data_IF_101735023861
#
_entry.id   IF_101735023861
#
_cell.length_a   1.000
_cell.length_b   1.000
_cell.length_c   1.000
_cell.angle_alpha   90.00
_cell.angle_beta   90.00
_cell.angle_gamma   90.00
#
_symmetry.space_group_name_H-M   'P 1'
#
loop_
_entity.id
_entity.type
_entity.pdbx_description
1 polymer ?
#
# COMPACT_ATOMS: atom_id res chain seq x y z
N UNK A 1 6.45 -50.90 -11.35
CA UNK A 1 7.46 -49.83 -11.98
C UNK A 1 6.20 -48.66 -12.93
N UNK A 2 5.92 -47.55 -12.81
CA UNK A 2 4.86 -47.10 -13.32
C UNK A 2 5.81 -45.37 -13.23
N UNK A 3 6.06 -45.43 -14.71
CA UNK A 3 6.76 -44.18 -14.96
C UNK A 3 5.81 -42.89 -15.07
N UNK A 4 5.82 -42.02 -14.03
CA UNK A 4 4.83 -40.60 -14.58
C UNK A 4 5.55 -39.55 -14.87
N UNK A 5 5.42 -39.72 -16.31
CA UNK A 5 5.88 -38.02 -17.24
C UNK A 5 5.58 -36.84 -16.07
N UNK A 6 6.27 -35.67 -16.35
CA UNK A 6 6.26 -34.33 -15.97
C UNK A 6 5.07 -33.88 -16.15
N UNK A 7 4.06 -33.12 -16.14
CA UNK A 7 3.43 -32.62 -16.52
C UNK A 7 3.76 -31.16 -16.99
N UNK A 8 4.01 -30.54 -18.26
CA UNK A 8 4.53 -29.07 -18.85
C UNK A 8 3.12 -28.24 -17.88
N UNK A 9 3.74 -26.91 -17.34
CA UNK A 9 2.84 -26.36 -17.30
C UNK A 9 2.78 -24.89 -18.70
N UNK A 10 1.68 -24.04 -18.76
CA UNK A 10 1.49 -23.70 -19.64
C UNK A 10 2.46 -22.51 -19.98
N UNK A 11 3.23 -22.40 -21.03
CA UNK A 11 4.49 -21.28 -21.48
C UNK A 11 3.38 -19.92 -21.84
N UNK A 12 3.41 -19.26 -20.64
CA UNK A 12 3.20 -17.63 -21.20
C UNK A 12 3.63 -16.95 -21.64
N UNK A 13 3.62 -16.91 -23.35
CA UNK A 13 3.80 -16.16 -24.23
C UNK A 13 4.03 -14.22 -24.01
N UNK A 14 5.18 -13.76 -23.81
CA UNK A 14 5.50 -12.31 -23.56
C UNK A 14 4.95 -12.10 -25.02
N UNK A 15 4.44 -11.07 -25.59
CA UNK A 15 4.05 -10.51 -26.85
C UNK A 15 4.75 -9.29 -26.36
N UNK A 16 6.09 -8.77 -27.23
CA UNK A 16 6.62 -7.74 -27.06
C UNK A 16 6.13 -7.21 -27.72
N UNK A 17 5.70 -5.96 -27.32
CA UNK A 17 5.12 -4.21 -28.07
C UNK A 17 6.40 -3.96 -29.41
N UNK A 18 6.33 -3.67 -30.35
CA UNK A 18 7.29 -2.88 -31.30
C UNK A 18 7.02 -1.77 -30.74
N UNK A 19 8.74 -1.28 -30.71
CA UNK A 19 8.90 0.16 -30.62
C UNK A 19 9.48 0.90 -31.71
N UNK A 20 8.35 1.94 -31.45
CA UNK A 20 8.21 3.19 -32.75
C UNK A 20 9.65 3.75 -33.06
N UNK A 21 10.16 3.76 -33.96
CA UNK A 21 11.50 4.34 -34.08
C UNK A 21 10.89 5.96 -34.48
N UNK A 22 11.62 7.12 -33.77
CA UNK A 22 12.02 8.05 -34.00
C UNK A 22 12.46 8.62 -35.40
N UNK A 23 11.79 9.41 -35.99
CA UNK A 23 12.03 9.95 -37.33
C UNK A 23 12.46 11.25 -37.12
N UNK A 24 13.93 11.76 -37.22
CA UNK A 24 14.46 12.83 -37.52
C UNK A 24 14.12 13.50 -38.36
N UNK A 25 13.98 15.27 -38.19
CA UNK A 25 13.77 16.47 -39.04
C UNK A 25 14.60 16.35 -40.34
N UNK A 26 14.10 16.78 -41.31
CA UNK A 26 14.85 17.23 -42.50
C UNK A 26 14.39 18.87 -42.47
N UNK A 27 15.33 19.48 -43.13
CA UNK A 27 15.50 20.61 -43.26
C UNK A 27 14.57 21.39 -44.36
N UNK A 28 13.67 22.69 -44.02
CA UNK A 28 13.32 23.40 -44.95
C UNK A 28 13.58 23.61 -46.42
N UNK A 29 13.33 23.64 -46.80
CA UNK A 29 13.43 24.49 -48.20
C UNK A 29 12.28 25.68 -48.82
N UNK A 30 13.05 27.00 -49.02
CA UNK A 30 12.67 28.12 -49.21
C UNK A 30 11.70 28.18 -50.34
N UNK A 31 10.79 29.00 -50.15
CA UNK A 31 9.28 28.77 -51.23
C UNK A 31 9.30 29.94 -51.81
N UNK A 32 9.19 30.71 -53.15
CA UNK A 32 9.37 31.37 -53.74
C UNK A 32 7.81 32.23 -53.51
N UNK A 33 7.65 33.12 -54.57
CA UNK A 33 6.90 34.82 -54.02
C UNK A 33 5.74 34.14 -54.89
N UNK A 34 4.11 33.94 -54.28
CA UNK A 34 2.94 34.14 -55.22
C UNK A 34 2.75 35.13 -54.89
N UNK A 35 1.79 35.67 -56.05
CA UNK A 35 1.06 36.88 -56.10
C UNK A 35 -0.43 37.18 -55.66
N UNK A 36 -0.51 38.13 -54.65
CA UNK A 36 -1.32 38.15 -54.27
C UNK A 36 -2.75 38.10 -55.57
N UNK A 37 -3.90 37.01 -54.75
CA UNK A 37 -5.24 37.11 -55.50
C UNK A 37 -6.11 38.02 -54.65
N UNK A 38 -6.60 38.80 -55.18
CA UNK A 38 -7.94 40.07 -54.47
C UNK A 38 -8.67 38.58 -54.40
N UNK A 39 -9.34 38.88 -52.18
CA UNK A 39 -10.27 38.06 -51.85
C UNK A 39 -11.64 38.85 -51.93
N UNK A 40 -12.57 38.20 -52.13
CA UNK A 40 -14.27 38.05 -52.45
C UNK A 40 -14.69 38.34 -51.05
N UNK A 41 -15.76 39.51 -50.72
CA UNK A 41 -16.31 40.10 -49.49
C UNK A 41 -16.72 38.83 -48.55
N UNK A 42 -16.02 38.33 -47.27
CA UNK A 42 -16.54 37.64 -46.23
C UNK A 42 -18.22 37.70 -45.87
N UNK A 43 -18.58 36.64 -46.37
CA UNK A 43 -20.42 36.99 -45.94
C UNK A 43 -20.34 37.09 -44.31
N UNK A 44 -21.22 37.71 -43.99
CA UNK A 44 -21.69 38.11 -42.45
C UNK A 44 -21.02 37.42 -41.49
N UNK A 45 -20.29 37.97 -40.65
CA UNK A 45 -19.88 37.51 -39.25
C UNK A 45 -21.21 37.19 -38.51
N UNK A 46 -21.70 36.24 -38.31
CA UNK A 46 -22.64 36.22 -36.97
C UNK A 46 -22.18 36.61 -35.61
N UNK A 47 -22.47 37.22 -35.30
CA UNK A 47 -22.21 37.74 -33.97
C UNK A 47 -22.91 37.04 -32.90
N UNK A 48 -21.66 36.06 -32.31
CA UNK A 48 -21.94 35.61 -31.44
C UNK A 48 -22.53 36.50 -30.20
N UNK A 49 -23.63 36.12 -29.97
CA UNK A 49 -24.61 36.43 -28.48
C UNK A 49 -23.68 35.93 -27.24
N UNK A 50 -23.48 37.23 -26.41
CA UNK A 50 -22.51 36.37 -25.09
C UNK A 50 -22.67 35.25 -24.32
N UNK A 51 -20.95 34.27 -24.88
CA UNK A 51 -21.22 33.30 -24.89
C UNK A 51 -21.42 32.55 -23.05
N UNK A 52 -23.15 32.14 -22.99
CA UNK A 52 -23.46 31.43 -21.37
C UNK A 52 -22.09 31.02 -20.78
N UNK A 53 -21.89 31.66 -19.50
CA UNK A 53 -20.94 31.22 -18.92
C UNK A 53 -20.99 29.33 -18.82
N UNK A 54 -19.50 28.59 -18.46
CA UNK A 54 -19.17 27.38 -18.47
C UNK A 54 -20.24 26.86 -17.20
N UNK A 55 -20.75 25.48 -17.36
CA UNK A 55 -21.79 24.71 -16.39
C UNK A 55 -21.09 24.95 -15.26
N UNK A 56 -20.93 24.63 -14.10
CA UNK A 56 -20.66 24.80 -12.41
C UNK A 56 -20.68 22.98 -12.49
N UNK A 57 -19.78 22.90 -12.18
CA UNK A 57 -19.53 20.96 -11.55
C UNK A 57 -20.42 20.85 -10.57
N UNK A 58 -21.35 21.99 -9.58
CA UNK A 58 -22.54 21.11 -8.89
C UNK A 58 -23.68 20.76 -10.04
N UNK A 59 -24.21 22.31 -10.87
CA UNK A 59 -24.79 21.95 -11.99
C UNK A 59 -24.42 20.37 -12.61
N UNK A 60 -23.58 20.21 -13.02
CA UNK A 60 -22.99 18.92 -13.80
C UNK A 60 -23.35 17.86 -13.12
N UNK A 61 -23.29 17.68 -11.41
CA UNK A 61 -23.46 16.59 -10.96
C UNK A 61 -24.79 16.37 -10.61
N UNK A 62 -25.68 17.72 -10.17
CA UNK A 62 -27.60 17.92 -10.33
C UNK A 62 -27.87 17.48 -11.31
N UNK A 63 -27.51 17.95 -12.43
CA UNK A 63 -28.55 16.92 -13.66
C UNK A 63 -27.64 15.19 -13.55
N UNK A 64 -26.62 14.98 -13.73
CA UNK A 64 -26.55 14.06 -13.86
C UNK A 64 -27.20 12.98 -13.22
N UNK A 65 -27.15 13.62 -11.89
CA UNK A 65 -27.88 12.67 -10.82
C UNK A 65 -29.25 12.66 -11.35
N UNK A 66 -30.31 13.45 -11.42
CA UNK A 66 -31.23 13.83 -12.00
C UNK A 66 -31.96 12.75 -12.82
N UNK A 67 -31.06 12.80 -14.41
CA UNK A 67 -31.09 12.31 -15.65
C UNK A 67 -30.65 10.85 -15.47
N UNK A 68 -29.94 10.39 -14.43
CA UNK A 68 -28.85 9.10 -14.39
C UNK A 68 -28.15 8.87 -15.36
N UNK A 69 -27.22 9.60 -15.87
CA UNK A 69 -26.78 10.09 -16.77
C UNK A 69 -25.28 10.25 -16.38
N UNK A 70 -24.13 10.14 -16.98
CA UNK A 70 -22.41 10.47 -17.05
C UNK A 70 -22.88 11.82 -17.14
N UNK A 71 -21.46 12.52 -16.12
CA UNK A 71 -21.37 13.79 -15.76
C UNK A 71 -20.91 14.35 -17.10
N UNK A 72 -20.08 13.69 -18.16
CA UNK A 72 -19.77 14.42 -19.79
C UNK A 72 -21.13 14.67 -20.33
N UNK A 73 -22.06 13.54 -20.52
CA UNK A 73 -23.58 13.77 -20.96
C UNK A 73 -24.01 15.08 -20.77
N UNK A 74 -24.14 15.10 -19.26
CA UNK A 74 -25.33 15.82 -18.34
C UNK A 74 -24.52 17.60 -18.99
N UNK A 75 -23.09 17.71 -18.52
CA UNK A 75 -22.05 19.07 -19.14
C UNK A 75 -22.46 19.26 -20.62
N UNK A 76 -22.26 17.88 -21.55
CA UNK A 76 -22.98 18.17 -23.07
C UNK A 76 -24.31 18.93 -23.06
N UNK A 77 -25.20 18.36 -22.33
CA UNK A 77 -26.88 19.15 -22.26
C UNK A 77 -26.69 20.37 -21.73
N UNK A 78 -25.85 20.61 -20.65
CA UNK A 78 -26.18 22.29 -20.14
C UNK A 78 -25.16 22.82 -21.52
N UNK A 79 -24.39 22.82 -22.04
CA UNK A 79 -23.47 23.12 -23.02
C UNK A 79 -24.91 23.54 -24.71
N UNK A 80 -25.57 22.99 -24.56
CA UNK A 80 -26.44 22.82 -25.63
C UNK A 80 -26.02 21.92 -26.53
N UNK A 81 -25.02 20.86 -26.55
CA UNK A 81 -24.73 19.62 -27.28
C UNK A 81 -25.23 18.62 -27.54
N UNK A 82 -25.70 17.85 -26.56
CA UNK A 82 -26.72 16.47 -26.66
C UNK A 82 -27.19 16.53 -25.24
N UNK A 83 -28.85 16.19 -25.50
CA UNK A 83 -29.83 16.22 -24.74
C UNK A 83 -29.63 14.94 -23.63
N UNK A 84 -29.84 14.76 -22.37
CA UNK A 84 -29.52 13.59 -21.45
C UNK A 84 -30.69 12.39 -22.27
N UNK A 85 -31.82 12.73 -23.05
CA UNK A 85 -33.01 12.00 -23.34
C UNK A 85 -32.46 11.10 -24.44
N UNK A 86 -31.59 12.16 -25.32
CA UNK A 86 -31.20 11.44 -26.88
C UNK A 86 -30.17 10.45 -26.39
N UNK A 87 -29.35 10.90 -25.51
CA UNK A 87 -28.11 9.56 -25.17
C UNK A 87 -28.57 8.49 -24.65
N UNK A 88 -29.64 8.35 -23.40
CA UNK A 88 -30.25 7.32 -22.71
C UNK A 88 -30.98 6.42 -23.75
N UNK A 89 -31.75 7.46 -25.01
CA UNK A 89 -32.38 6.44 -26.11
C UNK A 89 -31.33 5.34 -26.97
N UNK A 90 -30.27 6.20 -27.45
CA UNK A 90 -28.94 5.77 -27.91
C UNK A 90 -28.20 4.77 -27.36
N UNK A 91 -28.26 4.71 -26.11
CA UNK A 91 -26.95 4.11 -25.55
C UNK A 91 -28.13 3.59 -23.82
N UNK A 92 -29.31 2.31 -24.48
CA UNK A 92 -30.20 2.08 -23.51
C UNK A 92 -29.60 1.26 -22.73
N UNK A 93 -28.39 0.28 -22.77
CA UNK A 93 -27.92 -0.83 -21.98
C UNK A 93 -26.83 0.17 -20.92
N UNK A 94 -26.14 1.24 -21.08
CA UNK A 94 -25.43 1.95 -20.52
C UNK A 94 -26.42 2.99 -19.65
N UNK A 95 -27.49 3.73 -20.25
CA UNK A 95 -28.33 4.21 -19.08
C UNK A 95 -28.86 3.29 -17.99
N UNK A 96 -29.22 1.87 -18.65
CA UNK A 96 -29.70 1.03 -17.55
C UNK A 96 -28.75 0.79 -16.23
N UNK A 97 -27.15 0.37 -16.69
CA UNK A 97 -26.31 0.82 -16.01
C UNK A 97 -26.18 1.69 -14.81
N UNK A 98 -26.33 3.33 -15.60
CA UNK A 98 -26.82 4.26 -14.18
C UNK A 98 -27.69 4.10 -13.52
N UNK A 99 -28.68 3.48 -14.48
CA UNK A 99 -30.28 3.48 -13.18
C UNK A 99 -29.34 2.61 -12.19
N UNK A 100 -28.98 1.61 -12.50
CA UNK A 100 -28.63 0.85 -11.25
C UNK A 100 -27.50 1.43 -10.49
N UNK A 101 -26.65 2.34 -10.69
CA UNK A 101 -25.70 2.93 -9.71
C UNK A 101 -26.34 4.03 -9.24
N UNK A 102 -27.31 4.67 -9.53
CA UNK A 102 -28.04 5.52 -8.91
C UNK A 102 -29.18 4.87 -7.72
N UNK A 103 -29.54 4.31 -8.42
CA UNK A 103 -30.78 3.45 -7.48
C UNK A 103 -29.69 2.97 -6.25
N UNK A 104 -28.75 2.13 -6.51
CA UNK A 104 -27.54 1.89 -5.22
C UNK A 104 -27.78 3.15 -4.32
N UNK A 105 -27.18 4.17 -5.01
CA UNK A 105 -26.48 5.51 -4.24
C UNK A 105 -27.76 5.83 -3.32
N UNK A 106 -29.07 5.68 -3.75
CA UNK A 106 -30.10 6.19 -2.86
C UNK A 106 -30.84 5.71 -2.40
N UNK A 107 -30.47 3.85 -1.75
CA UNK A 107 -30.40 2.80 -0.68
C UNK A 107 -29.22 3.30 -0.31
N UNK A 108 -28.40 3.67 -0.34
CA UNK A 108 -26.60 3.51 0.76
C UNK A 108 -26.24 4.97 0.18
N UNK A 109 -26.66 6.12 1.16
CA UNK A 109 -26.28 7.48 1.34
C UNK A 109 -24.27 7.58 1.35
N UNK A 110 -23.77 6.77 2.11
CA UNK A 110 -22.24 6.75 1.85
C UNK A 110 -21.64 5.95 0.68
N UNK A 111 -22.18 5.96 -0.22
CA UNK A 111 -21.86 5.33 -1.23
C UNK A 111 -21.13 6.29 -1.95
N UNK A 112 -20.17 6.67 -2.56
CA UNK A 112 -19.58 7.80 -3.84
C UNK A 112 -20.41 6.54 -5.04
N UNK A 113 -20.31 7.46 -5.91
CA UNK A 113 -20.53 7.27 -7.29
C UNK A 113 -19.48 6.06 -7.76
N UNK A 114 -18.41 6.33 -7.55
CA UNK A 114 -17.21 5.16 -7.98
C UNK A 114 -17.33 3.94 -7.06
N UNK A 115 -18.01 4.10 -5.97
CA UNK A 115 -17.89 3.12 -4.92
C UNK A 115 -19.33 1.84 -5.60
N UNK A 116 -20.69 2.75 -5.88
CA UNK A 116 -21.49 2.17 -6.34
C UNK A 116 -21.41 1.27 -7.60
N UNK A 117 -20.87 1.89 -8.01
CA UNK A 117 -20.17 1.01 -9.59
C UNK A 117 -19.49 0.06 -9.61
N UNK A 118 -18.05 0.14 -8.70
CA UNK A 118 -17.30 -1.03 -8.19
C UNK A 118 -18.60 -2.45 -7.64
N UNK A 119 -19.25 -1.69 -6.84
CA UNK A 119 -20.48 -2.54 -6.20
C UNK A 119 -20.98 -3.41 -7.19
N UNK A 120 -21.70 -2.95 -8.43
CA UNK A 120 -22.32 -3.81 -9.38
C UNK A 120 -21.40 -4.36 -10.18
N UNK A 121 -20.31 -4.14 -10.41
CA UNK A 121 -19.08 -4.50 -11.14
C UNK A 121 -18.71 -6.07 -10.33
N UNK A 122 -18.46 -6.26 -8.80
CA UNK A 122 -18.30 -6.88 -8.32
C UNK A 122 -18.78 -7.73 -7.73
N UNK A 123 -20.72 -7.25 -7.77
CA UNK A 123 -21.71 -7.98 -7.61
C UNK A 123 -21.65 -8.56 -5.66
N UNK A 124 -20.67 -7.79 -5.05
CA UNK A 124 -20.55 -7.91 -3.73
C UNK A 124 -22.04 -6.92 -3.30
N UNK A 125 -22.08 -7.24 -2.06
CA UNK A 125 -23.10 -6.54 -1.17
C UNK A 125 -22.37 -5.13 -0.93
N UNK A 126 -23.22 -3.81 -0.75
CA UNK A 126 -22.17 -2.63 -0.38
C UNK A 126 -21.50 -2.67 0.99
N UNK A 127 -21.69 -3.12 1.84
CA UNK A 127 -21.06 -3.27 3.16
C UNK A 127 -19.58 -4.18 3.11
N UNK A 128 -20.00 -5.20 2.63
CA UNK A 128 -18.77 -6.12 1.76
C UNK A 128 -17.59 -5.18 1.08
N UNK A 129 -18.24 -4.66 0.03
CA UNK A 129 -17.26 -3.99 -1.12
C UNK A 129 -16.51 -3.05 -0.35
N UNK A 130 -17.20 -1.90 0.65
CA UNK A 130 -16.48 -1.00 1.34
C UNK A 130 -15.41 -1.41 2.49
N UNK A 131 -16.22 -2.42 3.03
CA UNK A 131 -14.84 -3.37 3.68
C UNK A 131 -13.45 -4.47 2.85
N UNK A 132 -13.65 -4.55 1.80
CA UNK A 132 -12.44 -5.26 0.74
C UNK A 132 -11.78 -3.95 0.63
N UNK A 133 -12.88 -2.74 -0.14
CA UNK A 133 -11.70 -1.47 -0.36
C UNK A 133 -10.52 -1.02 0.93
N UNK A 134 -11.66 -0.96 2.20
CA UNK A 134 -10.67 -0.32 2.97
C UNK A 134 -9.60 -1.28 3.94
N UNK A 135 -9.48 -2.97 3.46
CA UNK A 135 -8.55 -3.65 3.32
C UNK A 135 -7.39 -3.07 2.37
N UNK A 136 -7.82 -3.26 1.29
CA UNK A 136 -6.96 -3.22 0.19
C UNK A 136 -5.99 -1.51 0.11
N UNK A 137 -7.07 -0.92 0.76
CA UNK A 137 -6.20 0.63 0.91
C UNK A 137 -5.17 0.71 2.40
N UNK A 138 -5.80 -0.41 3.45
CA UNK A 138 -4.61 0.08 4.42
C UNK A 138 -3.33 -0.71 3.95
N UNK A 139 -3.82 -2.27 3.20
CA UNK A 139 -2.51 -3.07 2.58
C UNK A 139 -1.30 -2.24 1.88
N UNK A 140 -2.31 -0.87 0.97
CA UNK A 140 -1.39 -0.44 -0.23
C UNK A 140 -0.50 0.81 0.89
N UNK A 141 -1.29 0.86 1.91
CA UNK A 141 -0.72 2.64 2.41
C UNK A 141 0.41 1.98 3.43
N UNK A 142 0.37 0.53 3.71
CA UNK A 142 1.25 0.38 4.60
C UNK A 142 2.35 -0.26 3.61
N UNK A 143 1.96 -0.72 2.51
CA UNK A 143 3.12 -1.38 1.68
C UNK A 143 3.66 -0.08 1.31
N UNK A 144 3.25 1.37 1.15
CA UNK A 144 3.68 2.24 0.69
C UNK A 144 4.57 3.34 1.98
N UNK A 145 4.71 2.81 3.27
CA UNK A 145 5.36 2.96 3.96
C UNK A 145 6.38 2.35 4.24
N UNK A 146 6.39 1.36 3.95
CA UNK A 146 7.44 0.44 4.30
C UNK A 146 8.41 0.93 2.96
N UNK A 147 8.00 1.19 2.52
CA UNK A 147 8.80 1.45 0.90
C UNK A 147 9.52 2.83 1.11
N UNK A 148 9.20 3.49 1.56
CA UNK A 148 9.48 4.94 2.03
C UNK A 148 10.76 4.84 3.17
N UNK A 149 10.57 3.77 3.74
CA UNK A 149 12.14 3.64 5.21
C UNK A 149 12.92 3.15 4.76
N UNK A 150 14.23 3.71 4.90
CA UNK A 150 15.27 3.27 4.82
C UNK A 150 15.79 1.70 5.97
N UNK A 151 15.91 0.48 4.95
CA UNK A 151 16.85 -0.27 5.91
C UNK A 151 18.21 -0.41 6.59
N UNK A 152 19.06 1.01 6.05
CA UNK A 152 20.18 0.68 6.33
C UNK A 152 20.92 0.34 7.79
N UNK A 153 20.20 0.90 8.94
CA UNK A 153 20.62 0.56 10.12
C UNK A 153 20.51 -0.79 10.57
N UNK A 154 19.02 -1.35 10.08
CA UNK A 154 18.95 -2.73 10.27
C UNK A 154 20.08 -3.61 9.63
N UNK A 155 20.38 -3.52 8.25
CA UNK A 155 20.65 -3.89 7.27
C UNK A 155 22.20 -3.65 7.89
N UNK A 156 22.55 -2.75 8.48
CA UNK A 156 24.13 -2.49 9.38
C UNK A 156 24.85 -3.46 10.48
N UNK A 157 23.78 -3.64 11.06
CA UNK A 157 23.57 -4.61 12.55
C UNK A 157 23.90 -5.80 11.99
N UNK A 158 23.13 -6.31 11.04
CA UNK A 158 22.83 -7.75 10.62
C UNK A 158 23.97 -8.30 9.92
N UNK A 159 24.34 -7.23 9.06
CA UNK A 159 25.75 -7.30 8.40
C UNK A 159 26.89 -7.66 9.36
N UNK A 160 27.13 -6.62 10.39
CA UNK A 160 27.96 -7.09 11.36
C UNK A 160 28.19 -8.06 12.35
N UNK A 161 26.98 -8.79 12.42
CA UNK A 161 26.55 -9.75 13.50
C UNK A 161 27.05 -10.60 12.87
N UNK A 162 26.84 -10.67 11.11
CA UNK A 162 27.54 -12.20 10.43
C UNK A 162 28.90 -12.12 10.33
N UNK A 163 29.77 -10.87 9.95
CA UNK A 163 31.07 -10.60 9.76
C UNK A 163 31.93 -10.76 11.12
N UNK A 164 31.20 -10.25 12.51
CA UNK A 164 32.26 -10.53 13.49
C UNK A 164 31.53 -11.96 13.76
N UNK A 165 30.49 -13.10 13.48
CA UNK A 165 29.84 -14.02 13.86
C UNK A 165 29.78 -14.11 15.42
N UNK A 166 29.08 -13.01 16.15
CA UNK A 166 29.27 -12.69 16.96
C UNK A 166 27.93 -13.74 17.71
N UNK A 167 28.28 -14.35 19.31
CA UNK A 167 27.19 -15.18 19.91
C UNK A 167 26.02 -14.40 19.72
N UNK A 168 24.47 -14.78 19.45
CA UNK A 168 23.18 -13.91 19.37
C UNK A 168 22.00 -14.63 20.62
N UNK A 169 21.80 -14.29 21.07
CA UNK A 169 20.35 -14.49 21.73
C UNK A 169 19.01 -14.38 20.91
N UNK A 170 18.65 -15.63 20.48
CA UNK A 170 17.52 -15.90 19.51
C UNK A 170 16.31 -15.47 20.27
N UNK A 171 15.53 -15.05 20.69
CA UNK A 171 14.08 -15.03 21.82
C UNK A 171 13.44 -15.73 20.61
N UNK A 172 12.66 -16.12 20.60
CA UNK A 172 11.37 -17.12 20.52
C UNK A 172 9.87 -17.20 21.27
N UNK A 173 9.09 -17.84 21.04
CA UNK A 173 7.94 -17.86 21.69
C UNK A 173 8.09 -18.19 22.95
N UNK A 174 8.32 -19.51 23.10
CA UNK A 174 8.70 -20.38 23.94
C UNK A 174 10.00 -20.53 24.91
N UNK A 175 11.45 -19.99 23.97
CA UNK A 175 12.30 -20.12 24.49
C UNK A 175 13.36 -19.07 23.80
N UNK A 176 14.56 -18.83 24.69
CA UNK A 176 15.60 -18.03 23.93
C UNK A 176 16.76 -19.02 23.38
N UNK A 177 17.53 -19.36 22.35
CA UNK A 177 17.81 -19.74 21.85
C UNK A 177 19.42 -19.19 21.67
N UNK A 178 20.65 -19.97 21.78
CA UNK A 178 21.90 -19.23 21.47
C UNK A 178 22.80 -19.39 20.43
N UNK A 179 22.98 -19.31 19.07
CA UNK A 179 23.46 -19.10 18.08
C UNK A 179 23.72 -17.94 17.36
N UNK A 180 24.67 -18.61 16.03
CA UNK A 180 25.51 -17.46 15.21
C UNK A 180 24.79 -17.48 14.12
N UNK A 181 24.21 -16.31 13.58
CA UNK A 181 23.98 -15.60 12.28
C UNK A 181 24.71 -15.96 11.35
N UNK A 182 24.78 -16.53 9.82
CA UNK A 182 25.34 -16.73 9.21
C UNK A 182 24.77 -16.09 7.85
N UNK A 183 23.05 -16.18 7.27
CA UNK A 183 22.90 -15.71 6.52
C UNK A 183 21.52 -14.44 6.64
N UNK A 184 20.59 -13.79 5.86
CA UNK A 184 19.89 -13.31 5.63
C UNK A 184 18.81 -13.54 4.77
N UNK A 185 17.94 -14.37 4.50
CA UNK A 185 17.22 -14.89 3.53
C UNK A 185 15.62 -13.77 3.70
N UNK A 186 14.79 -13.50 2.27
CA UNK A 186 14.00 -12.80 2.37
C UNK A 186 12.93 -12.79 3.45
N UNK A 187 12.43 -14.58 3.70
CA UNK A 187 11.60 -14.68 4.81
C UNK A 187 12.24 -15.65 6.02
N UNK A 188 13.32 -15.84 6.11
CA UNK A 188 13.89 -16.18 7.18
C UNK A 188 15.34 -15.91 7.71
N UNK A 189 15.82 -16.40 8.58
CA UNK A 189 17.33 -16.59 9.12
C UNK A 189 17.96 -17.47 8.83
N UNK A 190 19.17 -17.87 8.74
CA UNK A 190 19.84 -18.89 9.02
C UNK A 190 20.79 -18.68 10.20
N UNK A 191 21.02 -19.98 10.64
CA UNK A 191 21.71 -19.65 12.19
C UNK A 191 22.83 -21.23 11.90
N UNK A 192 23.55 -21.54 12.37
CA UNK A 192 24.80 -22.09 12.70
C UNK A 192 24.58 -23.65 13.08
N UNK A 193 23.74 -23.60 14.17
CA UNK A 193 23.23 -24.27 15.21
C UNK A 193 21.85 -24.83 14.95
N UNK A 194 21.11 -24.15 14.60
CA UNK A 194 19.48 -24.22 14.67
C UNK A 194 19.36 -24.16 13.47
N UNK A 195 19.69 -23.78 12.27
CA UNK A 195 19.39 -24.08 11.11
C UNK A 195 18.44 -22.76 10.29
N UNK A 196 17.75 -22.94 9.89
CA UNK A 196 17.14 -22.02 8.91
C UNK A 196 15.87 -22.06 9.68
N UNK A 197 15.15 -20.62 10.45
CA UNK A 197 14.53 -20.11 10.36
C UNK A 197 13.61 -19.22 10.10
N UNK A 198 12.12 -18.97 9.99
CA UNK A 198 11.41 -18.17 9.85
C UNK A 198 11.57 -16.63 10.56
N UNK A 199 11.63 -16.01 9.60
CA UNK A 199 11.45 -14.41 10.90
C UNK A 199 10.63 -14.48 11.26
N UNK A 200 9.34 -14.89 10.88
CA UNK A 200 8.12 -14.66 11.81
C UNK A 200 8.56 -15.29 13.09
N UNK A 201 9.66 -16.03 13.36
CA UNK A 201 9.20 -17.21 15.09
C UNK A 201 10.09 -16.32 15.87
N UNK A 202 11.00 -15.14 15.23
CA UNK A 202 12.14 -14.68 15.98
C UNK A 202 11.51 -13.28 16.62
N UNK A 203 11.59 -12.73 17.73
CA UNK A 203 10.35 -11.95 18.60
C UNK A 203 11.47 -11.09 19.04
N UNK A 204 13.38 -11.62 19.05
CA UNK A 204 14.07 -10.75 19.52
C UNK A 204 15.26 -11.09 18.93
N UNK A 205 15.98 -10.40 18.08
CA UNK A 205 17.59 -11.03 17.68
C UNK A 205 18.50 -9.72 18.36
N UNK A 206 19.55 -9.97 19.09
CA UNK A 206 20.82 -9.62 20.32
C UNK A 206 22.22 -10.31 19.89
N UNK A 207 23.05 -9.44 20.39
CA UNK A 207 24.38 -9.78 20.89
C UNK A 207 24.05 -10.35 22.30
N UNK A 208 24.14 -11.84 22.66
CA UNK A 208 23.95 -12.77 23.88
C UNK A 208 24.39 -11.53 25.23
N UNK A 209 25.26 -10.86 24.99
CA UNK A 209 25.60 -10.10 26.47
C UNK A 209 24.95 -9.06 26.54
N UNK A 210 24.45 -8.51 25.18
CA UNK A 210 23.62 -7.49 25.56
C UNK A 210 21.94 -7.83 25.63
N UNK A 211 21.27 -9.22 25.12
CA UNK A 211 19.94 -9.48 25.89
C UNK A 211 20.31 -10.00 27.34
N UNK A 212 21.55 -10.59 27.84
CA UNK A 212 21.60 -10.89 29.44
C UNK A 212 21.73 -9.67 30.16
N UNK A 213 22.08 -8.58 29.63
CA UNK A 213 21.89 -7.65 30.68
C UNK A 213 20.52 -6.63 30.59
N UNK A 214 20.19 -6.91 29.09
CA UNK A 214 18.56 -6.36 28.69
C UNK A 214 17.13 -7.22 29.66
N UNK A 215 17.48 -8.32 29.50
CA UNK A 215 16.75 -9.43 30.12
C UNK A 215 16.38 -9.25 31.82
N UNK A 216 17.60 -8.63 32.42
CA UNK A 216 16.94 -8.12 34.12
C UNK A 216 15.97 -7.75 34.25
N UNK A 217 16.49 -6.20 33.36
CA UNK A 217 14.83 -5.72 33.05
C UNK A 217 13.45 -5.54 32.39
N UNK A 218 13.43 -6.58 31.94
CA UNK A 218 12.52 -7.03 31.06
C UNK A 218 11.67 -7.28 32.28
N UNK A 219 9.85 -7.29 32.02
CA UNK A 219 8.68 -7.37 32.77
C UNK A 219 7.90 -8.37 31.77
N UNK A 220 7.50 -9.57 32.35
CA UNK A 220 6.78 -10.32 31.74
C UNK A 220 5.33 -10.38 31.90
N UNK A 221 4.76 -10.55 31.03
CA UNK A 221 3.16 -10.42 30.90
C UNK A 221 2.58 -11.69 31.38
N UNK A 222 2.11 -12.30 32.74
CA UNK A 222 1.96 -13.57 32.84
C UNK A 222 0.96 -14.35 31.70
N UNK A 223 0.04 -13.64 31.38
CA UNK A 223 -0.86 -13.71 30.88
C UNK A 223 -0.67 -14.43 29.10
N UNK A 224 0.32 -13.39 28.61
CA UNK A 224 0.88 -13.89 27.23
C UNK A 224 2.01 -14.71 27.50
N UNK A 225 2.79 -14.70 28.44
CA UNK A 225 3.87 -15.98 28.53
C UNK A 225 3.36 -17.44 29.06
N UNK A 226 1.20 -17.44 29.66
CA UNK A 226 1.63 -18.41 29.54
C UNK A 226 0.46 -19.07 28.20
N UNK A 227 -0.11 -18.19 27.33
CA UNK A 227 -0.76 -18.14 26.03
C UNK A 227 -0.32 -17.14 24.88
N UNK A 228 1.01 -17.44 24.38
CA UNK A 228 1.40 -16.45 23.37
C UNK A 228 0.47 -16.00 22.59
N UNK A 229 0.33 -15.17 21.81
CA UNK A 229 -0.42 -14.76 21.00
C UNK A 229 -0.20 -15.34 19.51
N UNK A 230 -1.28 -15.87 18.90
CA UNK A 230 -0.53 -16.22 17.52
C UNK A 230 0.00 -15.85 16.33
N UNK A 231 0.78 -16.52 15.56
CA UNK A 231 1.61 -15.86 14.31
C UNK A 231 0.75 -15.53 13.50
N UNK A 232 0.65 -14.67 12.70
CA UNK A 232 -0.35 -13.70 12.22
C UNK A 232 0.49 -13.76 10.95
N UNK A 233 0.25 -14.46 9.56
CA UNK A 233 1.07 -14.07 8.10
C UNK A 233 0.39 -13.26 7.52
N UNK A 234 -0.36 -13.04 7.57
CA UNK A 234 -1.09 -11.81 6.68
C UNK A 234 -0.70 -10.51 8.02
N UNK A 235 -0.10 -9.53 6.88
CA UNK A 235 0.34 -8.30 7.58
C UNK A 235 -0.83 -7.58 8.13
N UNK A 236 -1.84 -7.19 7.34
CA UNK A 236 -2.88 -6.68 7.29
C UNK A 236 -3.91 -6.76 8.98
N UNK A 237 -3.70 -8.17 9.20
CA UNK A 237 -4.16 -8.43 10.87
C UNK A 237 -3.75 -8.50 11.78
N UNK A 238 -2.10 -7.76 11.65
CA UNK A 238 -1.46 -7.65 12.56
C UNK A 238 -1.66 -6.61 13.68
N UNK A 239 -1.29 -6.76 14.94
CA UNK A 239 -1.68 -5.49 15.24
C UNK A 239 -0.58 -4.45 15.62
N UNK A 240 0.56 -4.51 14.99
CA UNK A 240 1.51 -3.68 14.65
C UNK A 240 1.59 -4.38 13.17
N UNK A 241 1.71 -3.27 12.12
CA UNK A 241 2.88 -3.62 10.78
C UNK A 241 3.10 -2.07 9.87
N UNK A 242 2.33 -1.36 10.05
CA UNK A 242 2.51 -0.19 10.10
C UNK A 242 3.96 0.98 10.56
N UNK A 243 4.69 0.83 10.27
CA UNK A 243 6.24 1.27 10.48
C UNK A 243 6.62 3.10 10.95
N UNK A 244 5.36 3.54 10.30
CA UNK A 244 5.53 5.19 10.51
C UNK A 244 5.32 5.52 11.80
N UNK A 245 4.10 5.14 12.33
CA UNK A 245 3.43 5.53 14.30
C UNK A 245 5.21 5.42 14.72
N UNK A 246 6.09 4.85 14.63
CA UNK A 246 7.38 4.68 15.42
C UNK A 246 8.62 5.80 15.05
N UNK A 247 8.36 6.06 13.75
CA UNK A 247 9.46 7.57 13.32
C UNK A 247 9.46 8.73 13.64
N UNK A 248 8.48 9.00 14.72
CA UNK A 248 8.41 9.97 15.36
C UNK A 248 9.04 10.12 16.72
N UNK A 249 9.07 8.84 16.92
CA UNK A 249 9.83 8.00 18.42
C UNK A 249 10.96 8.21 18.35
N UNK A 250 11.90 8.12 17.39
CA UNK A 250 12.75 8.27 17.08
C UNK A 250 14.06 8.56 18.22
N UNK A 251 15.00 8.20 18.96
CA UNK A 251 15.54 9.20 19.81
C UNK A 251 14.87 8.90 21.21
N UNK A 252 13.75 8.39 21.32
CA UNK A 252 12.77 8.31 22.41
C UNK A 252 12.51 7.19 22.98
N UNK A 253 12.37 6.81 24.41
CA UNK A 253 12.32 5.64 25.14
C UNK A 253 10.84 5.24 24.63
N UNK A 254 10.71 3.80 23.79
CA UNK A 254 9.10 3.31 23.94
C UNK A 254 8.93 1.65 24.78
N UNK A 255 8.47 1.38 25.08
CA UNK A 255 7.51 0.15 25.81
C UNK A 255 6.94 -0.15 24.52
N UNK A 256 7.45 -1.94 24.41
CA UNK A 256 6.73 -2.88 23.64
C UNK A 256 6.62 -4.07 24.19
N UNK A 257 5.39 -4.46 24.07
CA UNK A 257 5.19 -5.39 24.00
C UNK A 257 4.53 -6.56 23.36
N UNK A 258 5.43 -7.62 23.49
CA UNK A 258 5.83 -8.54 22.39
C UNK A 258 4.98 -9.88 22.65
N UNK A 259 4.37 -11.07 21.61
CA UNK A 259 3.44 -12.05 21.55
C UNK A 259 3.13 -12.90 22.78
N UNK A 260 4.95 -13.19 23.26
CA UNK A 260 5.40 -13.69 24.65
C UNK A 260 5.18 -13.63 25.68
N UNK A 261 4.63 -11.90 25.65
CA UNK A 261 4.27 -11.54 27.26
C UNK A 261 5.69 -10.87 27.50
N UNK A 262 6.75 -10.56 26.85
CA UNK A 262 8.01 -10.08 27.43
C UNK A 262 7.70 -8.30 26.80
N UNK A 263 8.18 -7.63 28.08
CA UNK A 263 8.18 -5.85 28.09
C UNK A 263 9.36 -5.27 27.80
N UNK A 264 9.81 -5.06 26.74
CA UNK A 264 11.23 -4.55 26.40
C UNK A 264 10.69 -2.18 26.93
N UNK A 265 11.54 -1.54 27.65
CA UNK A 265 11.51 -0.29 27.83
C UNK A 265 12.95 0.02 27.57
N UNK A 266 12.90 0.48 25.81
CA UNK A 266 13.85 0.79 25.27
C UNK A 266 13.81 2.05 24.74
N UNK A 267 15.14 3.05 24.09
CA UNK A 267 15.26 4.02 23.44
C UNK A 267 14.90 3.67 21.87
N UNK A 268 14.19 3.72 21.11
CA UNK A 268 14.16 3.79 19.74
C UNK A 268 15.01 4.44 19.42
N UNK A 269 16.24 3.48 18.56
CA UNK A 269 17.13 3.49 17.59
C UNK A 269 16.88 4.11 16.43
N UNK A 270 16.32 3.55 15.71
CA UNK A 270 15.89 3.10 14.22
C UNK A 270 15.11 2.26 13.90
N UNK A 271 13.76 2.75 12.78
CA UNK A 271 12.91 1.96 12.28
C UNK A 271 13.53 1.39 10.43
N UNK A 272 13.09 0.31 10.59
CA UNK A 272 13.03 -0.64 9.55
C UNK A 272 12.01 -0.89 9.39
N UNK A 273 11.95 -1.16 7.84
CA UNK A 273 10.37 -1.25 6.82
C UNK A 273 9.87 -2.66 7.81
N UNK A 274 10.42 -3.46 8.36
CA UNK A 274 9.89 -4.33 8.83
C UNK A 274 10.06 -4.82 10.48
N UNK A 275 10.79 -3.81 11.18
CA UNK A 275 11.98 -4.06 12.25
C UNK A 275 12.32 -2.79 12.92
N UNK A 276 12.46 -3.23 14.48
CA UNK A 276 12.77 -1.73 14.95
C UNK A 276 14.85 -2.33 15.58
N UNK A 277 15.09 -1.29 15.61
CA UNK A 277 16.24 -1.04 16.56
C UNK A 277 16.06 -0.06 17.78
N UNK A 278 15.98 -0.89 19.23
CA UNK A 278 15.87 -0.60 20.76
C UNK A 278 17.14 -0.51 21.28
N UNK A 279 17.69 0.07 21.70
CA UNK A 279 18.76 0.10 22.91
C UNK A 279 19.72 1.04 22.56
N UNK A 280 20.49 1.38 22.90
CA UNK A 280 22.04 2.41 22.49
C UNK A 280 22.95 1.67 21.27
N UNK A 281 23.76 2.36 21.10
CA UNK A 281 25.07 2.07 20.01
C UNK A 281 25.63 0.62 20.33
N UNK A 282 25.68 0.27 21.69
CA UNK A 282 26.34 -0.65 22.25
C UNK A 282 25.21 -1.85 22.89
N UNK A 283 24.15 -1.56 22.53
CA UNK A 283 23.30 -2.49 23.39
C UNK A 283 22.03 -2.73 22.59
N UNK A 284 22.19 -2.98 21.06
CA UNK A 284 21.14 -3.15 20.15
C UNK A 284 20.64 -4.46 19.99
N UNK A 285 19.23 -4.29 19.98
CA UNK A 285 18.28 -5.00 19.96
C UNK A 285 17.36 -5.10 18.20
N UNK A 286 16.95 -6.05 17.99
CA UNK A 286 16.43 -6.40 16.88
C UNK A 286 14.73 -6.90 17.31
N UNK A 287 14.12 -6.08 16.98
CA UNK A 287 12.57 -6.06 17.22
C UNK A 287 11.78 -6.61 15.91
N UNK A 288 11.35 -7.20 15.88
CA UNK A 288 10.60 -7.29 14.66
C UNK A 288 9.09 -6.74 15.02
N UNK A 289 8.21 -5.95 13.78
CA UNK A 289 7.14 -5.44 13.71
C UNK A 289 6.28 -6.32 14.01
N UNK A 290 6.09 -7.74 13.53
CA UNK A 290 5.77 -8.83 13.80
C UNK A 290 5.04 -9.27 14.85
N UNK A 291 6.31 -8.96 16.29
CA UNK A 291 6.50 -9.18 17.17
C UNK A 291 5.69 -8.70 18.03
N UNK A 292 5.24 -7.65 17.91
CA UNK A 292 4.81 -6.48 18.94
C UNK A 292 3.41 -6.61 18.89
N UNK A 293 2.80 -6.69 19.98
CA UNK A 293 1.41 -6.75 20.30
C UNK A 293 0.71 -5.53 20.62
N UNK A 294 0.97 -4.36 21.42
CA UNK A 294 1.05 -3.65 22.03
C UNK A 294 2.23 -2.51 21.90
N UNK A 295 2.49 -1.18 21.69
CA UNK A 295 3.38 -0.22 22.39
C UNK A 295 3.02 0.84 22.59
N UNK A 296 3.88 1.78 23.62
CA UNK A 296 3.29 3.39 23.53
C UNK A 296 4.74 4.01 23.99
N UNK A 297 4.72 5.10 23.59
CA UNK A 297 6.31 6.16 24.36
C UNK A 297 6.19 6.13 25.53
N UNK A 298 7.46 5.69 26.05
CA UNK A 298 7.83 5.50 27.27
C UNK A 298 7.58 6.82 28.35
N UNK A 299 6.09 6.41 28.87
CA UNK A 299 5.93 8.14 29.76
C UNK A 299 4.62 8.71 29.54
N UNK A 300 4.12 8.00 28.74
CA UNK A 300 2.64 8.04 28.60
C UNK A 300 1.47 7.06 29.22
N UNK A 301 1.82 7.29 30.66
CA UNK A 301 0.91 6.03 31.69
C UNK A 301 -0.50 6.75 31.84
N UNK A 302 -0.94 5.74 31.26
CA UNK A 302 -2.56 5.71 31.30
C UNK A 302 -3.29 5.55 32.51
#
# INVERSE_FOLDING_TARGET
MTDKKPRRGPQVEVVRRPSIPSTGKPGEPSQPAVPSRSTPPTPGRRRFGPSRPPPTPEQINALARREHVPARIARGELEGKMKCRTWRKLHAEEAHRFDQVYALMESNPTLGFEDAFGVLQSGLAPAQFLERKAKTQKKTAVKQARSAISNEAVDALLKSLIEQQAPLAVVLDERTLEDELLAVERVAFQFKRSGRREKLQVLVLARREVWERASASILCDPQLAQRPAPIIRQPERRAVSDPRPFTEHVGQAVELVLRNGLTLRQGLRAVGPYDLLVGDEQSELLVPLHAIVRWSPAGSSS
#
